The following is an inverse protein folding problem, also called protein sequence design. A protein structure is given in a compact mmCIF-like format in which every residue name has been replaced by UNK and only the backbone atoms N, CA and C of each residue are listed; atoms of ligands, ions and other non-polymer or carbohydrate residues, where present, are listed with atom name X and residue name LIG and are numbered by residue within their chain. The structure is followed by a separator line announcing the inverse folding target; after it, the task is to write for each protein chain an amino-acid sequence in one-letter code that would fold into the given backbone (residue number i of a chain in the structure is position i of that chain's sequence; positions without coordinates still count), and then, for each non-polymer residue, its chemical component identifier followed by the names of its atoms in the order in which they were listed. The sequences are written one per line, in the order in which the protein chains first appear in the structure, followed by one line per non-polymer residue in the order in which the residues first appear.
data_IF_338567675175
#
_entry.id   IF_338567675175
#
_cell.length_a   1.000
_cell.length_b   1.000
_cell.length_c   1.000
_cell.angle_alpha   90.00
_cell.angle_beta   90.00
_cell.angle_gamma   90.00
#
_symmetry.space_group_name_H-M   'P 1'
#
loop_
_entity.id
_entity.type
_entity.pdbx_description
1 polymer ?
#
# COMPACT_ATOMS: atom_id res chain seq x y z
N UNK A 1 -28.77 6.88 -62.53
CA UNK A 1 -28.40 7.02 -60.89
C UNK A 1 -28.86 8.46 -60.76
N UNK A 2 -29.80 8.16 -59.52
CA UNK A 2 -30.18 9.42 -58.52
C UNK A 2 -29.36 10.08 -57.85
N UNK A 3 -28.39 11.09 -58.52
CA UNK A 3 -27.86 11.91 -58.09
C UNK A 3 -27.84 12.94 -56.37
N UNK A 4 -28.87 12.69 -56.29
CA UNK A 4 -29.48 13.14 -55.11
C UNK A 4 -29.44 11.66 -54.14
N UNK A 5 -29.60 10.83 -54.50
CA UNK A 5 -29.48 9.98 -53.59
C UNK A 5 -28.23 9.05 -53.13
N UNK A 6 -27.38 9.51 -54.04
CA UNK A 6 -25.73 9.38 -54.21
C UNK A 6 -25.11 10.09 -53.61
N UNK A 7 -25.60 11.84 -53.53
CA UNK A 7 -24.28 12.62 -52.18
C UNK A 7 -24.90 11.84 -51.09
N UNK A 8 -26.69 11.79 -50.55
CA UNK A 8 -27.05 11.48 -49.69
C UNK A 8 -26.77 10.63 -48.72
N UNK A 9 -25.99 8.72 -49.58
CA UNK A 9 -25.41 8.44 -49.17
C UNK A 9 -23.94 8.30 -48.72
N UNK A 10 -22.92 9.20 -49.58
CA UNK A 10 -21.69 9.53 -49.31
C UNK A 10 -21.73 10.26 -48.14
N UNK A 11 -22.79 11.32 -47.55
CA UNK A 11 -22.63 12.23 -46.33
C UNK A 11 -22.74 10.67 -45.69
N UNK A 12 -23.82 9.81 -45.09
CA UNK A 12 -24.04 9.17 -44.48
C UNK A 12 -22.64 8.50 -44.36
N UNK A 13 -22.24 8.01 -45.13
CA UNK A 13 -20.87 7.26 -45.20
C UNK A 13 -20.06 7.81 -44.48
N UNK A 14 -19.59 8.92 -44.63
CA UNK A 14 -18.94 10.21 -44.15
C UNK A 14 -18.79 10.06 -42.41
N UNK A 15 -20.09 10.07 -42.21
CA UNK A 15 -20.84 10.62 -40.86
C UNK A 15 -20.78 9.10 -40.39
N UNK A 16 -20.70 8.11 -40.43
CA UNK A 16 -20.74 6.64 -40.48
C UNK A 16 -18.97 5.77 -39.97
N UNK A 17 -18.44 6.73 -40.83
CA UNK A 17 -16.76 6.31 -40.73
C UNK A 17 -16.12 7.39 -40.07
N UNK A 18 -16.88 8.73 -39.75
CA UNK A 18 -16.56 10.27 -38.74
C UNK A 18 -17.07 9.48 -37.37
N UNK A 19 -18.10 9.15 -36.91
CA UNK A 19 -18.53 8.30 -35.86
C UNK A 19 -17.61 6.91 -35.48
N UNK A 20 -16.69 6.25 -36.35
CA UNK A 20 -16.16 5.28 -35.85
C UNK A 20 -14.78 6.03 -35.20
N UNK A 21 -14.46 6.10 -36.68
CA UNK A 21 -12.80 6.94 -35.91
C UNK A 21 -12.91 7.61 -34.56
N UNK A 22 -14.20 8.41 -34.17
CA UNK A 22 -14.28 8.60 -32.46
C UNK A 22 -14.42 8.03 -31.93
N UNK A 23 -14.99 6.90 -32.11
CA UNK A 23 -15.30 5.99 -31.14
C UNK A 23 -13.83 5.34 -31.00
N UNK A 24 -12.75 4.94 -32.18
CA UNK A 24 -11.84 3.93 -31.95
C UNK A 24 -11.21 5.21 -30.91
N UNK A 25 -10.88 6.52 -31.14
CA UNK A 25 -10.09 7.50 -30.31
C UNK A 25 -10.60 7.28 -28.58
N UNK A 26 -11.62 7.28 -28.32
CA UNK A 26 -12.41 7.51 -27.20
C UNK A 26 -12.00 6.13 -27.04
N UNK A 27 -12.00 4.73 -27.45
CA UNK A 27 -11.42 3.60 -26.88
C UNK A 27 -10.18 3.80 -26.48
N UNK A 28 -8.73 4.20 -27.23
CA UNK A 28 -7.72 4.18 -27.34
C UNK A 28 -7.49 5.13 -26.06
N UNK A 29 -8.41 6.65 -25.82
CA UNK A 29 -8.01 6.84 -24.61
C UNK A 29 -8.36 6.40 -23.24
N UNK A 30 -9.91 5.90 -22.98
CA UNK A 30 -10.15 5.22 -22.36
C UNK A 30 -9.54 3.86 -21.75
N UNK A 31 -8.82 3.11 -22.35
CA UNK A 31 -7.91 2.02 -22.12
C UNK A 31 -6.78 2.46 -22.12
N UNK A 32 -5.67 3.67 -22.02
CA UNK A 32 -4.60 4.07 -21.90
C UNK A 32 -5.13 4.84 -20.30
N UNK A 33 -6.26 5.19 -20.08
CA UNK A 33 -6.37 5.79 -18.41
C UNK A 33 -6.43 4.77 -17.72
N UNK A 34 -6.91 3.32 -18.23
CA UNK A 34 -7.51 2.58 -17.39
C UNK A 34 -6.11 2.03 -16.74
N UNK A 35 -5.22 1.58 -17.63
CA UNK A 35 -3.62 0.87 -17.57
C UNK A 35 -2.97 1.87 -17.05
N UNK A 36 -2.80 3.35 -16.63
CA UNK A 36 -2.09 3.89 -15.70
C UNK A 36 -2.53 4.10 -14.69
N UNK A 37 -4.34 3.97 -14.52
CA UNK A 37 -4.66 4.02 -13.21
C UNK A 37 -4.71 2.79 -12.72
N UNK A 38 -4.38 1.06 -13.15
CA UNK A 38 -4.41 0.18 -13.10
C UNK A 38 -2.79 -0.30 -12.47
N UNK A 39 -1.71 0.65 -12.99
CA UNK A 39 -0.36 0.69 -12.94
C UNK A 39 0.02 1.28 -11.55
N UNK A 40 -0.87 2.38 -10.95
CA UNK A 40 -0.91 3.18 -10.03
C UNK A 40 -1.55 2.76 -8.85
N UNK A 41 -2.73 1.85 -9.14
CA UNK A 41 -2.95 0.97 -7.75
C UNK A 41 -2.01 -0.32 -7.72
N UNK A 42 -1.19 -0.66 -8.49
CA UNK A 42 0.10 -1.55 -8.05
C UNK A 42 1.02 -1.21 -7.48
N UNK A 43 1.28 0.10 -8.18
CA UNK A 43 2.11 0.82 -7.30
C UNK A 43 2.38 0.81 -5.93
N UNK A 44 0.89 1.70 -5.44
CA UNK A 44 0.51 1.70 -4.22
C UNK A 44 0.41 0.73 -3.19
N UNK A 45 -0.02 0.03 -3.90
CA UNK A 45 0.17 -2.13 -2.80
C UNK A 45 0.71 -2.56 -2.92
N UNK A 46 2.04 -2.34 -3.80
CA UNK A 46 2.73 -2.45 -3.93
C UNK A 46 4.00 -1.78 -2.87
N UNK A 47 4.38 -0.61 -2.86
CA UNK A 47 4.70 0.04 -1.44
C UNK A 47 3.88 -0.64 -0.55
N UNK A 48 2.82 -0.18 -0.23
CA UNK A 48 1.90 -1.28 1.42
C UNK A 48 2.32 -2.31 1.86
N UNK A 49 2.74 -2.87 0.42
CA UNK A 49 3.31 -4.36 0.72
C UNK A 49 4.83 -4.19 1.21
N UNK A 50 5.68 -3.43 0.80
CA UNK A 50 7.01 -3.24 1.64
C UNK A 50 7.35 -2.93 2.81
N UNK A 51 6.65 -1.58 2.46
CA UNK A 51 6.29 -1.24 4.13
C UNK A 51 5.92 -1.99 5.51
N UNK A 52 4.88 -2.83 5.07
CA UNK A 52 4.50 -3.94 5.93
C UNK A 52 5.78 -4.70 6.21
N UNK A 53 6.55 -5.28 5.23
CA UNK A 53 7.75 -6.09 5.29
C UNK A 53 8.95 -5.58 6.36
N UNK A 54 8.92 -4.28 5.78
CA UNK A 54 10.03 -3.37 6.10
C UNK A 54 9.44 -3.31 7.68
N UNK A 55 8.36 -3.23 8.56
CA UNK A 55 7.78 -2.60 9.87
C UNK A 55 8.40 -4.52 10.61
N UNK A 56 7.88 -5.09 10.09
CA UNK A 56 7.92 -6.83 10.31
C UNK A 56 9.69 -6.99 10.75
N UNK A 57 10.28 -6.29 9.95
CA UNK A 57 11.06 -7.21 10.10
C UNK A 57 12.58 -6.07 10.84
N UNK A 58 12.32 -4.93 10.98
CA UNK A 58 12.68 -4.26 11.99
C UNK A 58 11.93 -4.47 13.02
N UNK A 59 10.82 -4.96 13.55
CA UNK A 59 10.27 -5.61 15.06
C UNK A 59 10.91 -6.61 14.91
N UNK A 60 11.30 -7.62 14.04
CA UNK A 60 12.10 -9.03 14.26
C UNK A 60 13.12 -8.73 15.41
N UNK A 61 14.21 -7.62 14.39
CA UNK A 61 15.60 -7.50 14.80
C UNK A 61 15.26 -6.94 16.30
N UNK A 62 14.60 -5.26 16.61
CA UNK A 62 14.09 -5.00 17.76
C UNK A 62 13.90 -5.90 19.19
N UNK A 63 13.09 -6.92 18.87
CA UNK A 63 12.51 -7.83 19.26
C UNK A 63 13.83 -9.19 19.91
N UNK A 64 14.35 -9.26 18.93
CA UNK A 64 15.34 -10.00 19.56
C UNK A 64 16.62 -9.33 19.96
N UNK A 65 17.06 -7.91 20.14
CA UNK A 65 17.87 -7.54 20.75
C UNK A 65 17.39 -7.04 22.02
N UNK A 66 16.25 -6.70 22.04
CA UNK A 66 15.24 -6.50 23.15
C UNK A 66 15.62 -8.10 24.29
N UNK A 67 15.00 -8.79 23.76
CA UNK A 67 15.15 -9.88 24.34
C UNK A 67 16.41 -10.60 25.01
N UNK A 68 17.58 -10.12 24.18
CA UNK A 68 18.66 -10.40 24.32
C UNK A 68 19.67 -9.49 25.81
N UNK A 69 18.83 -8.23 25.67
CA UNK A 69 19.64 -7.28 26.78
C UNK A 69 18.65 -7.96 27.97
N UNK A 70 17.69 -8.60 27.90
CA UNK A 70 17.16 -8.87 29.02
C UNK A 70 16.15 -7.71 30.17
N UNK A 71 15.88 -8.30 31.00
CA UNK A 71 15.23 -7.24 32.26
C UNK A 71 13.87 -6.70 31.47
N UNK A 72 13.29 -5.27 31.32
CA UNK A 72 11.81 -4.88 30.77
C UNK A 72 12.20 -5.17 29.35
N UNK A 73 11.69 -6.00 28.69
CA UNK A 73 11.78 -6.34 27.10
C UNK A 73 10.78 -5.27 26.85
N UNK A 74 9.77 -5.06 26.99
CA UNK A 74 9.12 -4.18 26.37
C UNK A 74 9.64 -2.75 26.25
N UNK A 75 9.92 -1.39 27.48
CA UNK A 75 10.74 -0.72 27.38
C UNK A 75 11.85 -0.95 26.55
N UNK A 76 12.98 -1.88 26.79
CA UNK A 76 13.89 -2.39 25.71
C UNK A 76 13.15 -1.95 24.29
N UNK A 77 12.59 -2.76 24.32
CA UNK A 77 12.12 -3.03 22.43
C UNK A 77 11.44 -1.14 21.74
N UNK A 78 10.66 -0.39 22.97
CA UNK A 78 10.45 0.62 22.44
C UNK A 78 11.60 1.42 22.37
N UNK A 79 13.02 1.29 23.48
CA UNK A 79 13.89 2.17 23.20
C UNK A 79 14.58 2.06 21.62
N UNK A 80 14.85 0.85 21.09
CA UNK A 80 15.15 0.57 19.99
C UNK A 80 14.92 1.11 18.61
N UNK A 81 13.54 0.54 18.79
CA UNK A 81 12.99 1.15 17.53
C UNK A 81 12.50 2.30 17.78
N UNK A 82 13.10 3.03 18.85
CA UNK A 82 12.87 5.08 18.46
C UNK A 82 14.44 5.21 18.28
N UNK A 83 15.51 4.74 18.63
CA UNK A 83 16.62 4.51 17.79
C UNK A 83 17.01 4.28 16.55
N UNK A 84 16.43 2.93 16.17
CA UNK A 84 16.62 2.39 15.05
C UNK A 84 15.45 3.13 14.05
N UNK A 85 14.59 4.41 14.41
CA UNK A 85 13.28 4.52 13.31
C UNK A 85 13.58 5.13 12.20
N UNK A 86 13.71 4.52 11.01
CA UNK A 86 13.72 5.17 9.50
C UNK A 86 12.29 5.71 9.34
N UNK A 87 11.93 7.23 9.22
CA UNK A 87 10.89 7.20 9.12
C UNK A 87 10.41 6.86 7.92
N UNK A 88 9.81 6.14 7.39
CA UNK A 88 8.84 5.69 5.95
C UNK A 88 7.57 6.21 6.48
N UNK A 89 6.83 7.03 5.16
CA UNK A 89 5.92 7.81 5.70
C UNK A 89 4.54 6.98 5.92
N UNK A 90 4.41 5.64 5.12
CA UNK A 90 3.03 4.55 4.76
C UNK A 90 3.82 4.14 6.34
N UNK A 91 4.42 4.15 7.53
CA UNK A 91 4.03 3.20 8.45
C UNK A 91 4.42 4.34 9.70
N UNK A 92 4.06 5.48 9.61
CA UNK A 92 4.32 6.33 10.58
C UNK A 92 3.21 6.41 12.06
N UNK A 93 2.17 5.63 11.28
CA UNK A 93 1.42 5.50 12.53
C UNK A 93 1.87 4.28 13.26
N UNK A 94 2.28 3.63 12.80
CA UNK A 94 2.99 2.15 13.77
C UNK A 94 4.21 2.79 15.13
N UNK A 95 4.87 3.80 14.08
CA UNK A 95 6.16 4.19 15.01
C UNK A 95 5.25 4.75 16.50
N UNK A 96 4.13 5.81 15.98
CA UNK A 96 3.76 6.23 16.72
C UNK A 96 3.09 5.18 17.76
N UNK A 97 2.49 4.31 17.70
CA UNK A 97 1.91 3.40 18.81
C UNK A 97 2.87 2.99 19.60
N UNK A 98 4.30 2.44 18.77
CA UNK A 98 5.25 2.20 19.97
C UNK A 98 5.57 3.07 20.70
N UNK A 99 5.59 4.81 20.19
CA UNK A 99 6.05 5.85 20.89
C UNK A 99 5.25 5.56 22.44
N UNK A 100 4.08 5.95 21.94
CA UNK A 100 3.24 6.18 22.97
C UNK A 100 3.12 4.69 24.04
N UNK A 101 3.27 3.59 23.58
CA UNK A 101 3.25 2.36 24.40
C UNK A 101 1.69 1.41 24.33
N UNK A 102 1.33 1.38 22.96
CA UNK A 102 0.30 1.21 22.56
C UNK A 102 0.44 -0.32 21.63
N UNK A 103 1.02 -0.90 22.63
CA UNK A 103 1.42 -2.58 22.20
C UNK A 103 1.89 -3.39 23.52
N UNK A 104 1.98 -4.38 22.64
CA UNK A 104 2.29 -5.70 24.06
C UNK A 104 3.40 -6.73 23.70
N UNK A 105 4.35 -6.99 24.68
CA UNK A 105 5.34 -7.82 24.67
C UNK A 105 5.36 -8.18 25.57
N UNK A 106 4.89 -9.96 25.51
CA UNK A 106 4.97 -10.65 26.63
C UNK A 106 5.82 -12.08 26.49
N UNK A 107 6.27 -12.38 28.02
CA UNK A 107 6.77 -13.53 27.77
C UNK A 107 6.16 -14.71 28.46
N UNK A 108 6.02 -15.81 27.78
CA UNK A 108 5.11 -16.74 28.23
C UNK A 108 6.00 -18.37 27.96
N UNK A 109 6.93 -19.17 29.12
CA UNK A 109 7.70 -19.48 29.31
C UNK A 109 8.86 -19.36 28.06
N UNK A 110 9.07 -19.63 27.41
CA UNK A 110 10.21 -20.09 26.32
C UNK A 110 10.28 -18.59 25.62
N UNK A 111 9.01 -18.62 25.01
CA UNK A 111 8.08 -17.72 23.68
C UNK A 111 8.08 -16.25 24.37
N UNK A 112 8.08 -15.64 23.66
CA UNK A 112 8.04 -14.11 23.51
C UNK A 112 7.26 -14.06 22.64
N UNK A 113 5.83 -12.85 22.29
CA UNK A 113 5.12 -12.45 21.67
C UNK A 113 4.76 -10.45 21.85
N UNK A 114 5.72 -10.46 20.60
CA UNK A 114 5.29 -8.87 20.19
C UNK A 114 3.66 -8.75 19.73
N UNK A 115 3.07 -8.25 19.94
CA UNK A 115 1.58 -7.77 19.50
C UNK A 115 1.33 -5.92 19.22
N UNK A 116 0.98 -5.85 17.82
CA UNK A 116 0.94 -4.59 17.83
C UNK A 116 -0.61 -4.09 16.78
N UNK A 117 -1.57 -3.74 17.78
CA UNK A 117 -2.98 -3.70 17.12
C UNK A 117 -3.51 -2.24 16.37
N UNK A 118 -4.46 -2.61 15.54
CA UNK A 118 -4.68 -1.34 14.72
C UNK A 118 -3.34 -1.01 14.12
N UNK A 119 -2.34 -1.69 12.99
CA UNK A 119 -1.64 -0.97 12.73
C UNK A 119 -1.91 -0.23 10.99
N UNK A 120 -2.10 0.56 10.91
CA UNK A 120 -2.48 1.13 9.24
C UNK A 120 -1.13 1.36 8.72
N UNK A 121 -1.28 1.37 7.61
CA UNK A 121 -0.47 1.28 6.34
C UNK A 121 -1.04 1.90 5.31
N UNK A 122 -0.39 3.20 4.83
CA UNK A 122 -1.01 3.89 3.92
C UNK A 122 0.20 4.04 2.56
N UNK A 123 -0.48 3.97 1.74
CA UNK A 123 0.64 4.60 0.19
C UNK A 123 -0.42 5.46 -0.46
N UNK A 124 -0.01 6.99 -1.12
CA UNK A 124 -0.55 7.95 -1.83
C UNK A 124 -0.09 7.84 -3.14
N UNK A 125 -1.30 8.23 -4.14
CA UNK A 125 -0.22 8.61 -5.56
C UNK A 125 -1.66 10.18 -5.97
N UNK A 126 -1.28 11.00 -6.06
CA UNK A 126 -2.64 11.98 -6.43
C UNK A 126 -3.53 12.33 -5.32
N UNK A 127 -4.35 11.47 -5.99
CA UNK A 127 -5.50 12.10 -5.29
C UNK A 127 -5.89 10.65 -4.40
N UNK A 128 -5.66 9.37 -5.34
CA UNK A 128 -5.67 7.82 -4.40
C UNK A 128 -5.26 7.67 -3.45
N UNK A 129 -5.70 6.81 -2.58
CA UNK A 129 -4.98 6.52 -1.13
C UNK A 129 -5.42 5.06 -1.26
N UNK A 130 -4.57 4.10 -0.88
CA UNK A 130 -4.12 2.94 -0.23
C UNK A 130 -4.03 2.27 0.98
N UNK A 131 -4.67 1.79 1.45
CA UNK A 131 -4.71 1.67 2.90
C UNK A 131 -4.74 0.34 3.40
N UNK A 132 -4.32 -0.18 4.32
CA UNK A 132 -3.96 -1.67 4.73
C UNK A 132 -4.33 -1.36 6.62
N UNK A 133 -5.26 -2.17 7.14
CA UNK A 133 -5.00 -2.12 8.14
C UNK A 133 -5.14 -3.66 8.59
N UNK A 134 -3.58 -3.69 9.98
CA UNK A 134 -3.55 -5.14 10.14
C UNK A 134 -3.07 -4.93 11.30
N UNK A 135 -3.42 -6.51 12.16
CA UNK A 135 -2.31 -6.57 13.88
C UNK A 135 -1.04 -6.88 12.93
N UNK A 136 -0.03 -6.45 14.01
CA UNK A 136 1.51 -7.00 13.92
C UNK A 136 1.41 -7.40 14.69
N UNK A 137 1.75 -9.57 14.65
CA UNK A 137 2.34 -10.40 15.90
C UNK A 137 3.28 -10.83 15.26
N UNK A 138 4.52 -10.63 16.61
CA UNK A 138 5.43 -11.83 16.20
C UNK A 138 5.78 -12.46 17.78
N UNK A 139 5.84 -13.90 17.05
CA UNK A 139 6.49 -14.68 17.84
C UNK A 139 8.31 -14.81 18.09
N UNK A 140 8.63 -15.13 19.17
CA UNK A 140 10.00 -15.02 19.38
C UNK A 140 10.25 -16.11 20.19
N UNK A 141 11.28 -17.51 19.93
CA UNK A 141 11.76 -18.22 20.78
C UNK A 141 13.13 -17.77 21.48
N UNK A 142 13.04 -18.31 22.81
CA UNK A 142 14.53 -18.45 23.62
C UNK A 142 16.16 -18.71 22.98
#
# INVERSE_FOLDING_TARGET
MNKLGDIAMSVLVALAFSAALFALIAFMSFDNSYLKKDAEYSAMRDEVGFTYRYIIEESRIAGEISIQRGGDIKTNFQQIMQERAVPIAGAKQFYELIQVGEFSFTSKGDKHILSVPDVIIESKSGFNKYIRNTEIILEFDN
#
